data_IF_112134091399
#
_entry.id   IF_112134091399
#
_cell.length_a   1.000
_cell.length_b   1.000
_cell.length_c   1.000
_cell.angle_alpha   90.00
_cell.angle_beta   90.00
_cell.angle_gamma   90.00
#
_symmetry.space_group_name_H-M   'P 1'
#
loop_
_entity.id
_entity.type
_entity.pdbx_description
1 polymer ?
#
# COMPACT_ATOMS: atom_id res chain seq x y z
N UNK A 1 -24.17 6.87 -28.73
CA UNK A 1 -24.55 8.42 -28.32
C UNK A 1 -24.03 8.84 -27.53
N UNK A 2 -22.36 9.67 -27.59
CA UNK A 2 -21.55 10.04 -26.90
C UNK A 2 -22.07 11.31 -25.83
N UNK A 3 -22.11 10.81 -24.50
CA UNK A 3 -23.04 12.00 -23.68
C UNK A 3 -22.08 13.37 -24.40
N UNK A 4 -22.73 14.25 -23.80
CA UNK A 4 -22.32 16.01 -24.53
C UNK A 4 -21.68 16.28 -23.17
N UNK A 5 -20.27 16.48 -23.73
CA UNK A 5 -18.87 17.14 -23.05
C UNK A 5 -19.68 18.16 -22.87
N UNK A 6 -20.47 19.08 -21.85
CA UNK A 6 -20.30 20.20 -21.49
C UNK A 6 -18.95 20.90 -20.84
N UNK A 7 -18.51 21.35 -21.24
CA UNK A 7 -16.74 21.78 -20.44
C UNK A 7 -17.24 22.74 -19.77
N UNK A 8 -17.15 22.41 -18.37
CA UNK A 8 -17.15 23.39 -17.37
C UNK A 8 -15.98 24.07 -17.09
N UNK A 9 -15.96 25.69 -16.84
CA UNK A 9 -15.20 26.89 -17.13
C UNK A 9 -13.93 26.34 -16.27
N UNK A 10 -12.85 26.59 -16.48
CA UNK A 10 -11.63 26.35 -16.03
C UNK A 10 -11.42 27.67 -15.11
N UNK A 11 -10.47 27.81 -14.23
CA UNK A 11 -10.28 29.14 -13.07
C UNK A 11 -9.97 29.88 -13.56
N UNK A 12 -9.00 30.15 -14.88
CA UNK A 12 -8.63 31.31 -15.80
C UNK A 12 -9.84 31.97 -16.02
N UNK A 13 -10.96 31.00 -16.91
CA UNK A 13 -11.92 31.44 -17.55
C UNK A 13 -13.03 32.06 -16.62
N UNK A 14 -13.29 31.52 -15.83
CA UNK A 14 -14.18 32.29 -14.18
C UNK A 14 -13.64 33.22 -13.94
N UNK A 15 -12.35 33.12 -13.40
CA UNK A 15 -11.52 34.96 -13.10
C UNK A 15 -11.70 35.26 -14.33
N UNK A 16 -11.84 35.48 -15.58
CA UNK A 16 -11.86 36.75 -16.56
C UNK A 16 -13.13 36.84 -16.74
N UNK A 17 -13.96 35.76 -16.57
CA UNK A 17 -15.38 36.34 -16.57
C UNK A 17 -16.10 36.90 -15.91
N UNK A 18 -15.63 36.57 -14.60
CA UNK A 18 -16.25 37.40 -12.98
C UNK A 18 -15.54 38.77 -13.13
N UNK A 19 -14.50 39.05 -13.37
CA UNK A 19 -13.47 40.04 -13.44
C UNK A 19 -14.01 41.13 -14.70
N UNK A 20 -14.54 40.62 -15.83
CA UNK A 20 -15.09 41.25 -16.96
C UNK A 20 -16.55 41.60 -16.47
N UNK A 21 -17.10 40.88 -15.74
CA UNK A 21 -18.45 41.12 -15.46
C UNK A 21 -18.62 42.61 -14.49
N UNK A 22 -17.25 42.43 -13.11
CA UNK A 22 -17.18 43.44 -12.31
C UNK A 22 -16.87 44.84 -13.27
N UNK A 23 -16.55 44.82 -14.41
CA UNK A 23 -16.28 46.06 -15.11
C UNK A 23 -14.68 46.27 -14.81
N UNK A 24 -13.57 45.59 -13.75
CA UNK A 24 -12.53 45.32 -13.63
C UNK A 24 -11.51 45.58 -14.66
N UNK A 25 -10.38 45.98 -14.38
CA UNK A 25 -9.17 46.14 -15.45
C UNK A 25 -8.13 45.06 -14.12
N UNK A 26 -7.49 44.33 -14.83
CA UNK A 26 -6.95 43.32 -14.02
C UNK A 26 -6.03 43.50 -13.59
N UNK A 27 -5.26 45.17 -13.05
CA UNK A 27 -4.76 46.28 -12.75
C UNK A 27 -5.57 46.74 -11.41
N UNK A 28 -6.59 46.95 -11.52
CA UNK A 28 -7.58 47.24 -10.40
C UNK A 28 -7.72 46.28 -9.42
N UNK A 29 -8.31 45.21 -9.91
CA UNK A 29 -8.38 43.57 -9.57
C UNK A 29 -6.80 43.62 -8.74
N UNK A 30 -5.83 43.46 -9.18
CA UNK A 30 -4.90 42.88 -8.36
C UNK A 30 -4.53 43.91 -7.08
N UNK A 31 -5.02 44.96 -7.63
CA UNK A 31 -4.53 46.17 -6.48
C UNK A 31 -5.68 46.00 -5.22
N UNK A 32 -6.95 45.90 -5.29
CA UNK A 32 -7.86 45.37 -4.42
C UNK A 32 -7.85 43.81 -3.87
N UNK A 33 -7.37 43.36 -4.62
CA UNK A 33 -7.11 41.76 -3.80
C UNK A 33 -5.61 41.47 -3.29
N UNK A 34 -4.83 42.67 -3.56
CA UNK A 34 -3.29 42.98 -2.62
C UNK A 34 -2.57 41.87 -3.09
N UNK A 35 -2.87 41.11 -4.89
CA UNK A 35 -1.80 39.92 -5.39
C UNK A 35 -1.36 40.90 -6.23
N UNK A 36 -0.24 40.24 -6.56
CA UNK A 36 0.97 41.38 -7.33
C UNK A 36 0.11 41.48 -9.17
N UNK A 37 0.17 41.68 -10.20
CA UNK A 37 -0.38 41.94 -11.32
C UNK A 37 0.14 40.50 -12.26
N UNK A 38 1.45 40.93 -11.97
CA UNK A 38 1.76 39.71 -12.75
C UNK A 38 1.26 38.22 -12.29
N UNK A 39 0.89 37.98 -11.24
CA UNK A 39 0.45 37.28 -10.48
C UNK A 39 -1.06 36.33 -10.60
N UNK A 40 -1.61 37.73 -10.76
CA UNK A 40 -3.48 37.88 -11.39
C UNK A 40 -3.14 37.45 -12.91
N UNK A 41 -2.34 37.90 -13.90
CA UNK A 41 -2.10 37.43 -15.44
C UNK A 41 -1.88 35.98 -15.00
N UNK A 42 -0.99 35.44 -14.38
CA UNK A 42 -0.60 33.94 -14.56
C UNK A 42 -1.99 33.18 -14.11
N UNK A 43 -2.58 33.59 -13.22
CA UNK A 43 -3.98 33.02 -13.06
C UNK A 43 -4.49 32.91 -14.50
N UNK A 44 -5.26 33.86 -14.33
CA UNK A 44 -6.11 34.38 -15.74
C UNK A 44 -5.48 33.54 -17.20
N UNK A 45 -4.29 33.59 -17.05
CA UNK A 45 -3.53 32.54 -18.20
C UNK A 45 -3.81 31.17 -17.82
N UNK A 46 -3.71 30.60 -16.87
CA UNK A 46 -4.08 29.02 -16.76
C UNK A 46 -2.19 28.39 -16.54
N UNK A 47 -1.46 29.20 -16.58
CA UNK A 47 0.16 28.79 -16.25
C UNK A 47 0.21 28.71 -14.42
N UNK A 48 -1.01 28.80 -13.87
CA UNK A 48 -1.16 28.11 -12.29
C UNK A 48 -1.52 27.21 -12.67
N UNK A 49 -0.99 25.69 -12.31
CA UNK A 49 -2.30 25.16 -12.27
C UNK A 49 -2.78 24.92 -11.04
N UNK A 50 -2.38 24.68 -9.86
CA UNK A 50 -2.65 25.11 -8.73
C UNK A 50 -2.84 26.27 -7.99
N UNK A 51 -3.80 27.10 -8.17
CA UNK A 51 -3.98 28.24 -7.64
C UNK A 51 -4.21 27.95 -5.68
N UNK A 52 -3.55 28.60 -4.35
CA UNK A 52 -4.12 28.81 -4.03
C UNK A 52 -5.52 29.29 -3.04
N UNK A 53 -6.01 28.59 -2.10
CA UNK A 53 -7.43 28.85 -1.92
C UNK A 53 -7.65 30.69 -1.40
N UNK A 54 -6.83 30.72 -0.88
CA UNK A 54 -6.25 31.71 0.35
C UNK A 54 -6.37 32.87 -0.99
N UNK A 55 -5.65 32.93 -2.33
CA UNK A 55 -5.17 33.85 -3.18
C UNK A 55 -6.95 34.09 -3.75
N UNK A 56 -7.31 32.70 -4.17
CA UNK A 56 -8.58 33.45 -4.92
C UNK A 56 -9.94 33.23 -4.02
N UNK A 57 -10.01 33.67 -2.34
CA UNK A 57 -10.36 34.09 -2.15
C UNK A 57 -10.75 35.39 -2.07
N UNK A 58 -9.32 35.93 -1.74
CA UNK A 58 -9.17 37.27 -1.56
C UNK A 58 -9.66 38.29 -3.24
N UNK A 59 -9.32 37.27 -4.08
CA UNK A 59 -9.63 37.88 -5.37
C UNK A 59 -11.20 37.52 -5.80
N UNK A 60 -11.89 36.72 -5.17
CA UNK A 60 -13.52 36.63 -4.71
C UNK A 60 -13.87 38.42 -4.06
N UNK A 61 -13.28 38.66 -2.91
CA UNK A 61 -13.58 39.37 -2.41
C UNK A 61 -13.32 40.45 -2.45
N UNK A 62 -12.65 41.21 -3.85
CA UNK A 62 -11.76 42.17 -4.36
C UNK A 62 -12.83 42.09 -5.89
N UNK A 63 -13.59 41.11 -6.60
CA UNK A 63 -14.61 41.36 -7.15
C UNK A 63 -15.89 41.36 -6.51
N UNK A 64 -16.26 41.76 -5.52
CA UNK A 64 -17.45 41.01 -4.93
C UNK A 64 -18.23 39.83 -5.63
N UNK A 65 -17.59 38.79 -5.43
CA UNK A 65 -18.20 37.95 -5.61
C UNK A 65 -19.46 37.05 -4.27
N UNK A 66 -20.90 36.59 -4.77
CA UNK A 66 -21.38 36.30 -3.87
C UNK A 66 -20.74 35.29 -3.09
N UNK A 67 -20.85 34.57 -1.93
CA UNK A 67 -20.79 33.58 -1.19
C UNK A 67 -21.00 32.33 -2.69
N UNK A 68 -21.51 32.36 -3.47
CA UNK A 68 -22.01 30.74 -3.92
C UNK A 68 -20.58 30.85 -5.12
N UNK A 69 -20.74 31.86 -6.00
CA UNK A 69 -19.83 32.55 -6.93
C UNK A 69 -17.99 32.07 -6.20
N UNK A 70 -17.73 32.35 -4.82
CA UNK A 70 -16.56 32.54 -4.64
C UNK A 70 -16.22 30.81 -4.06
N UNK A 71 -17.44 30.37 -3.58
CA UNK A 71 -17.36 28.90 -3.16
C UNK A 71 -16.43 28.22 -4.88
N UNK A 72 -17.44 27.98 -6.10
CA UNK A 72 -17.25 27.98 -7.47
C UNK A 72 -15.92 27.90 -7.81
N UNK A 73 -15.58 29.62 -7.47
CA UNK A 73 -13.87 29.65 -7.99
C UNK A 73 -13.04 28.92 -6.79
N UNK A 74 -13.33 28.77 -6.17
CA UNK A 74 -12.18 28.48 -4.88
C UNK A 74 -12.68 26.48 -4.81
N UNK A 75 -13.84 25.86 -5.94
CA UNK A 75 -14.00 24.50 -5.43
C UNK A 75 -13.06 24.01 -6.31
N UNK A 76 -13.45 24.36 -8.03
CA UNK A 76 -13.04 24.77 -9.49
C UNK A 76 -11.17 24.38 -8.93
N UNK A 77 -10.19 25.27 -7.68
CA UNK A 77 -9.44 24.73 -7.67
C UNK A 77 -8.54 24.18 -6.66
N UNK A 78 -9.40 23.66 -5.78
CA UNK A 78 -9.27 22.86 -4.54
C UNK A 78 -9.55 21.12 -5.09
N UNK A 79 -9.78 20.92 -6.18
CA UNK A 79 -9.96 19.61 -7.32
C UNK A 79 -10.17 19.58 -8.47
N UNK A 80 -9.46 19.38 -9.28
CA UNK A 80 -10.02 18.92 -10.82
C UNK A 80 -11.10 17.62 -11.11
N UNK A 81 -10.81 16.81 -9.91
CA UNK A 81 -11.58 16.02 -9.86
C UNK A 81 -13.04 15.68 -9.03
N UNK A 82 -12.99 17.26 -9.28
CA UNK A 82 -14.62 17.37 -8.96
C UNK A 82 -15.43 17.83 -9.93
N UNK A 83 -15.22 17.70 -10.72
CA UNK A 83 -15.81 18.09 -12.45
C UNK A 83 -16.66 17.12 -12.39
N UNK A 84 -18.07 17.42 -12.21
CA UNK A 84 -18.74 16.83 -13.05
C UNK A 84 -19.48 15.66 -12.38
N UNK A 85 -19.48 15.54 -10.79
CA UNK A 85 -20.03 15.17 -10.00
C UNK A 85 -21.08 15.46 -8.77
N UNK A 86 -22.28 14.95 -9.25
CA UNK A 86 -23.31 15.57 -8.27
C UNK A 86 -22.80 15.03 -6.96
N UNK A 87 -22.40 14.60 -6.52
CA UNK A 87 -21.64 13.81 -4.97
C UNK A 87 -20.11 13.08 -5.19
N UNK A 88 -19.37 14.26 -3.95
CA UNK A 88 -18.14 13.63 -3.99
C UNK A 88 -17.73 14.19 -2.07
N UNK A 89 -17.80 13.03 -1.48
CA UNK A 89 -17.36 12.62 -0.18
C UNK A 89 -16.04 12.33 0.24
N UNK A 90 -15.25 12.79 0.62
CA UNK A 90 -13.58 12.95 1.11
C UNK A 90 -13.24 11.91 2.44
N UNK A 91 -13.04 11.42 2.85
CA UNK A 91 -12.35 11.02 4.24
C UNK A 91 -10.72 10.62 3.87
N UNK A 92 -10.20 10.50 3.19
CA UNK A 92 -8.65 10.39 2.95
C UNK A 92 -8.16 11.90 3.31
N UNK A 93 -8.36 12.01 4.92
CA UNK A 93 -7.98 13.41 5.25
C UNK A 93 -9.22 13.97 6.36
N UNK A 94 -9.20 15.39 6.31
CA UNK A 94 -10.43 15.75 7.35
C UNK A 94 -11.62 15.63 6.30
N UNK A 95 -13.21 14.94 7.23
CA UNK A 95 -14.10 14.41 6.55
C UNK A 95 -14.88 15.88 5.93
N UNK A 96 -15.18 16.05 4.44
CA UNK A 96 -15.83 16.70 4.05
C UNK A 96 -17.09 16.28 3.10
N UNK A 97 -17.98 16.95 2.41
CA UNK A 97 -18.90 16.74 1.17
C UNK A 97 -19.17 17.78 0.46
N UNK A 98 -18.99 17.12 -0.38
CA UNK A 98 -19.46 18.25 -1.14
C UNK A 98 -20.85 17.88 -2.41
N UNK A 99 -21.82 18.35 -2.67
CA UNK A 99 -22.83 18.39 -3.51
C UNK A 99 -22.62 19.04 -4.80
N UNK A 100 -22.75 19.04 -6.40
CA UNK A 100 -22.81 19.87 -7.33
C UNK A 100 -21.50 20.78 -7.21
N UNK A 101 -20.69 20.25 -6.36
CA UNK A 101 -19.22 21.21 -6.53
C UNK A 101 -19.35 21.91 -5.37
N UNK A 102 -20.14 22.23 -4.76
CA UNK A 102 -20.63 23.14 -3.40
C UNK A 102 -20.45 22.75 -2.12
N UNK A 103 -19.85 22.86 -1.28
CA UNK A 103 -19.58 22.24 0.29
C UNK A 103 -20.19 22.28 0.67
N UNK A 104 -20.95 21.03 1.69
CA UNK A 104 -22.00 20.70 2.15
C UNK A 104 -21.50 20.10 3.38
N UNK A 105 -21.98 20.91 4.83
CA UNK A 105 -21.85 20.62 6.03
C UNK A 105 -22.63 19.35 6.30
N UNK A 106 -22.28 18.31 7.06
CA UNK A 106 -22.98 16.64 7.06
C UNK A 106 -24.11 17.03 8.46
N UNK A 107 -23.53 18.03 9.43
CA UNK A 107 -24.23 18.56 10.13
C UNK A 107 -23.73 18.27 11.68
N UNK A 108 -24.16 18.14 12.62
CA UNK A 108 -23.36 18.14 13.88
C UNK A 108 -22.40 16.43 14.26
N UNK A 109 -21.41 16.55 15.40
CA UNK A 109 -20.57 15.64 15.20
C UNK A 109 -20.71 14.72 14.98
N UNK A 110 -22.14 13.78 15.64
CA UNK A 110 -22.39 12.58 15.53
C UNK A 110 -23.34 12.04 14.04
N UNK A 111 -23.76 13.27 13.38
CA UNK A 111 -24.02 13.33 11.88
C UNK A 111 -23.04 12.67 11.10
N UNK A 112 -21.49 13.80 11.34
CA UNK A 112 -20.63 13.67 10.56
C UNK A 112 -19.59 12.25 10.85
N UNK A 113 -19.96 11.60 12.09
CA UNK A 113 -19.29 10.62 12.96
C UNK A 113 -19.89 9.53 11.74
N UNK A 114 -21.51 9.23 11.48
CA UNK A 114 -21.88 8.09 11.24
C UNK A 114 -21.79 8.30 9.35
N UNK A 115 -22.02 9.86 8.42
CA UNK A 115 -21.36 9.67 7.20
C UNK A 115 -19.94 8.77 7.52
N UNK A 116 -19.00 9.12 8.07
CA UNK A 116 -17.58 9.02 8.43
C UNK A 116 -17.99 7.10 8.24
N UNK A 117 -18.04 6.63 9.13
CA UNK A 117 -18.37 5.04 9.44
C UNK A 117 -19.10 4.70 8.17
N UNK A 118 -19.88 4.73 7.34
CA UNK A 118 -20.53 4.21 6.50
C UNK A 118 -19.65 4.53 5.02
N UNK A 119 -18.81 5.90 4.99
CA UNK A 119 -18.17 5.73 4.20
C UNK A 119 -16.60 5.06 4.19
N UNK A 120 -16.46 4.78 5.28
CA UNK A 120 -15.28 3.74 5.57
C UNK A 120 -15.80 2.63 4.85
N UNK A 121 -16.52 1.96 4.98
CA UNK A 121 -17.42 0.58 3.90
C UNK A 121 -18.29 0.94 3.35
N UNK A 122 -17.92 1.67 2.08
CA UNK A 122 -18.75 2.33 0.83
C UNK A 122 -19.03 1.15 -0.02
N UNK A 123 -20.55 0.95 -0.26
CA UNK A 123 -21.36 -0.22 -1.01
C UNK A 123 -21.37 -1.23 0.18
N UNK A 124 -20.91 -1.34 0.94
CA UNK A 124 -21.29 -2.54 2.36
C UNK A 124 -22.14 -2.15 3.36
N UNK A 125 -23.32 -2.83 4.04
CA UNK A 125 -23.71 -2.54 5.30
C UNK A 125 -23.21 -2.41 6.43
N UNK A 126 -23.22 -1.55 6.84
CA UNK A 126 -22.49 -1.32 8.21
C UNK A 126 -24.07 -1.57 9.08
N UNK A 127 -23.79 -2.59 10.40
CA UNK A 127 -24.43 -3.06 11.42
C UNK A 127 -25.01 -1.73 12.28
N UNK A 128 -26.12 -2.16 12.67
CA UNK A 128 -27.27 -1.14 13.03
C UNK A 128 -26.21 -0.82 14.77
N UNK A 129 -25.92 -1.75 15.14
CA UNK A 129 -25.26 -2.12 17.05
C UNK A 129 -23.77 -1.46 16.84
N UNK A 130 -22.69 -1.96 15.57
CA UNK A 130 -21.86 -1.30 15.25
C UNK A 130 -21.94 0.49 15.18
N UNK A 131 -22.67 0.72 14.58
CA UNK A 131 -23.33 2.43 14.12
C UNK A 131 -23.44 2.86 15.69
N UNK A 132 -24.08 1.79 16.58
CA UNK A 132 -24.23 2.53 18.23
C UNK A 132 -23.35 2.75 18.81
N UNK A 133 -22.95 1.30 18.75
CA UNK A 133 -21.26 1.44 19.91
C UNK A 133 -20.42 2.47 19.08
N UNK A 134 -20.41 3.19 18.01
CA UNK A 134 -19.19 4.26 17.77
C UNK A 134 -19.60 5.54 18.30
N UNK A 135 -21.08 5.45 18.02
CA UNK A 135 -22.20 6.89 17.69
C UNK A 135 -22.47 7.33 19.25
N UNK A 136 -22.09 6.22 20.30
CA UNK A 136 -22.65 6.61 21.52
C UNK A 136 -21.26 6.12 22.87
N UNK A 137 -20.48 5.60 22.28
CA UNK A 137 -19.55 4.64 22.77
C UNK A 137 -20.22 3.63 23.61
N UNK A 138 -19.83 3.60 24.96
CA UNK A 138 -20.61 2.83 26.00
C UNK A 138 -22.12 2.75 26.29
N UNK A 139 -22.50 3.88 26.24
CA UNK A 139 -23.40 4.49 27.12
C UNK A 139 -24.75 4.67 26.09
N UNK A 140 -24.87 4.12 24.72
CA UNK A 140 -26.81 4.16 24.24
C UNK A 140 -27.59 4.94 25.09
N UNK A 141 -28.56 5.86 24.99
CA UNK A 141 -29.66 6.14 25.12
C UNK A 141 -30.77 5.18 24.62
N UNK A 142 -31.64 5.13 25.62
CA UNK A 142 -33.11 4.27 25.57
C UNK A 142 -33.71 4.60 23.56
N UNK A 143 -33.53 5.59 23.26
CA UNK A 143 -33.83 6.71 22.49
C UNK A 143 -32.99 6.29 20.89
N UNK A 144 -31.92 5.69 21.15
CA UNK A 144 -30.37 5.75 20.13
C UNK A 144 -31.08 5.26 18.61
N UNK A 145 -31.85 4.22 18.87
CA UNK A 145 -32.50 3.78 17.69
C UNK A 145 -32.87 4.79 16.82
N UNK A 146 -33.82 5.78 17.16
CA UNK A 146 -34.78 6.67 16.70
C UNK A 146 -34.05 7.91 16.40
N UNK A 147 -32.95 8.00 17.45
CA UNK A 147 -31.99 9.19 17.03
C UNK A 147 -31.35 9.31 15.77
N UNK A 148 -30.49 7.75 15.45
CA UNK A 148 -30.07 7.13 14.41
C UNK A 148 -30.59 7.54 13.36
N UNK A 149 -31.97 6.79 12.99
CA UNK A 149 -32.76 6.69 11.95
C UNK A 149 -33.53 8.65 11.89
N UNK A 150 -33.33 9.41 12.92
CA UNK A 150 -33.35 10.42 12.37
C UNK A 150 -32.25 11.22 11.86
N UNK A 151 -30.74 11.02 12.31
CA UNK A 151 -29.24 11.35 11.95
C UNK A 151 -29.55 10.58 10.12
N UNK A 152 -29.83 9.67 10.22
CA UNK A 152 -29.70 9.13 8.86
C UNK A 152 -30.71 9.74 7.89
N UNK A 153 -31.75 10.23 8.34
CA UNK A 153 -32.94 10.68 7.64
C UNK A 153 -32.36 11.91 6.81
N UNK A 154 -32.04 12.91 8.14
CA UNK A 154 -31.14 14.09 7.77
C UNK A 154 -29.98 14.30 6.90
N UNK A 155 -29.09 13.05 7.15
CA UNK A 155 -27.65 12.84 6.23
C UNK A 155 -28.30 12.92 4.88
N UNK A 156 -29.17 11.88 4.65
CA UNK A 156 -29.69 12.07 3.36
C UNK A 156 -30.67 13.57 2.73
N UNK A 157 -31.05 14.00 3.22
CA UNK A 157 -31.52 15.06 2.64
C UNK A 157 -30.09 16.14 2.29
N UNK A 158 -28.99 16.46 2.99
CA UNK A 158 -27.92 17.30 2.99
C UNK A 158 -27.20 16.60 1.98
N UNK A 159 -27.05 15.34 1.25
CA UNK A 159 -26.54 15.11 0.52
C UNK A 159 -27.24 14.85 -1.00
N UNK A 160 -28.52 15.25 -0.55
CA UNK A 160 -29.54 14.95 -2.28
C UNK A 160 -28.87 16.12 -3.06
N UNK A 161 -28.17 15.69 -4.37
CA UNK A 161 -28.08 16.82 -5.22
C UNK A 161 -29.54 18.01 -5.85
N UNK A 162 -29.48 19.31 -5.89
CA UNK A 162 -30.10 19.89 -6.81
C UNK A 162 -31.43 19.47 -7.44
N UNK A 163 -31.26 18.70 -8.18
CA UNK A 163 -32.19 18.00 -9.23
C UNK A 163 -32.03 16.65 -8.86
N UNK A 164 -32.64 15.62 -7.58
CA UNK A 164 -32.35 14.59 -7.33
C UNK A 164 -33.01 13.61 -8.37
N UNK A 165 -32.53 12.85 -9.32
CA UNK A 165 -32.63 11.43 -9.92
C UNK A 165 -33.48 10.90 -8.90
N UNK A 166 -34.13 9.84 -9.56
CA UNK A 166 -34.79 8.74 -8.96
C UNK A 166 -33.69 7.82 -8.07
N UNK A 167 -32.09 7.84 -8.46
CA UNK A 167 -31.56 7.17 -7.88
C UNK A 167 -30.84 7.99 -6.49
N UNK A 168 -31.57 9.42 -6.08
CA UNK A 168 -30.72 9.81 -5.22
C UNK A 168 -31.55 9.53 -3.66
N UNK A 169 -32.61 8.72 -4.12
CA UNK A 169 -33.62 8.52 -2.84
C UNK A 169 -32.72 7.05 -2.77
N UNK A 170 -31.88 6.44 -3.31
CA UNK A 170 -31.00 5.06 -2.89
C UNK A 170 -29.65 5.58 -2.34
N UNK A 171 -29.01 6.83 -1.46
CA UNK A 171 -28.18 6.92 -1.04
C UNK A 171 -27.39 6.57 -0.20
N UNK A 172 -28.45 6.56 1.06
CA UNK A 172 -28.62 6.04 2.56
C UNK A 172 -29.41 4.59 2.54
N UNK A 173 -29.55 3.30 2.46
CA UNK A 173 -30.18 2.12 1.81
C UNK A 173 -30.08 1.97 3.83
N UNK A 174 -31.33 1.51 3.74
CA UNK A 174 -31.52 0.70 5.61
C UNK A 174 -31.37 -0.57 4.64
N UNK A 175 -30.61 -1.63 5.61
CA UNK A 175 -30.78 -2.89 5.13
C UNK A 175 -31.65 -4.02 6.37
N UNK A 176 -31.60 -5.20 6.41
CA UNK A 176 -31.99 -5.90 7.34
C UNK A 176 -31.20 -5.72 8.52
N UNK A 177 -29.98 -5.37 8.60
CA UNK A 177 -28.99 -5.45 10.00
C UNK A 177 -28.52 -4.05 10.19
N UNK A 178 -29.08 -3.12 9.36
CA UNK A 178 -28.40 -1.73 9.38
C UNK A 178 -28.49 -0.86 8.55
N UNK A 179 -27.38 0.04 8.30
CA UNK A 179 -27.14 0.77 6.99
C UNK A 179 -26.33 0.84 5.73
N UNK A 180 -26.27 0.87 4.83
CA UNK A 180 -25.27 1.21 3.77
C UNK A 180 -24.97 2.43 2.85
N UNK A 181 -24.09 3.01 2.66
CA UNK A 181 -23.72 4.30 1.78
C UNK A 181 -23.35 3.73 0.12
N UNK A 182 -24.23 3.76 -0.51
CA UNK A 182 -23.93 3.59 -2.00
C UNK A 182 -23.64 4.51 -2.98
N UNK A 183 -22.67 4.33 -3.31
CA UNK A 183 -21.86 4.94 -3.90
C UNK A 183 -21.00 4.50 -5.43
N UNK A 184 -21.24 5.53 -6.50
CA UNK A 184 -20.10 4.98 -7.63
C UNK A 184 -18.62 5.48 -7.33
N UNK A 185 -17.84 4.73 -8.15
CA UNK A 185 -16.23 5.09 -8.17
C UNK A 185 -15.57 6.55 -7.71
N UNK A 186 -16.50 6.93 -8.55
CA UNK A 186 -16.35 8.71 -8.63
C UNK A 186 -17.17 9.67 -7.28
N UNK A 187 -17.88 9.40 -6.68
CA UNK A 187 -18.22 10.04 -5.85
C UNK A 187 -17.54 9.64 -4.20
N UNK A 188 -16.57 9.11 -3.61
CA UNK A 188 -16.21 9.20 -2.38
C UNK A 188 -14.34 8.77 -3.35
N UNK A 189 -13.34 9.69 -2.21
CA UNK A 189 -12.05 9.69 -2.55
C UNK A 189 -11.52 8.29 -2.32
N UNK A 190 -11.73 7.92 -1.61
CA UNK A 190 -11.50 6.41 -0.98
C UNK A 190 -11.75 5.34 -2.09
N UNK A 191 -13.12 5.32 -3.06
CA UNK A 191 -12.92 4.63 -4.00
C UNK A 191 -12.13 4.71 -5.33
N UNK A 192 -12.29 6.23 -5.57
CA UNK A 192 -11.33 6.84 -6.58
C UNK A 192 -9.67 6.31 -6.37
N UNK A 193 -9.44 5.99 -4.86
CA UNK A 193 -8.02 5.90 -4.15
C UNK A 193 -7.74 3.92 -4.73
N UNK A 194 -8.06 3.05 -3.99
CA UNK A 194 -8.41 2.04 -4.41
C UNK A 194 -8.75 1.76 -5.81
N UNK A 195 -9.19 2.16 -6.47
CA UNK A 195 -9.36 2.21 -8.74
C UNK A 195 -7.90 2.77 -9.02
N UNK A 196 -7.52 3.89 -8.83
CA UNK A 196 -6.21 3.97 -9.23
C UNK A 196 -4.92 3.20 -9.07
N UNK A 197 -5.21 2.76 -6.81
CA UNK A 197 -4.59 1.67 -6.84
C UNK A 197 -3.99 0.44 -7.40
N UNK A 198 -4.97 0.17 -8.01
CA UNK A 198 -5.33 -1.16 -8.76
C UNK A 198 -5.44 -0.95 -9.82
N UNK A 199 -5.46 -0.12 -10.55
CA UNK A 199 -5.03 0.31 -11.89
C UNK A 199 -3.35 0.81 -12.03
N UNK A 200 -2.83 1.00 -11.31
CA UNK A 200 -1.41 1.38 -10.94
C UNK A 200 -0.59 0.00 -11.29
N UNK A 201 -1.33 -0.82 -10.01
CA UNK A 201 -0.75 -2.27 -9.79
C UNK A 201 -0.37 -3.45 -11.29
N UNK A 202 -1.85 -2.79 -11.90
CA UNK A 202 -2.02 -3.46 -13.62
C UNK A 202 -0.95 -2.86 -14.63
N UNK A 203 -1.07 -1.47 -14.58
CA UNK A 203 0.16 -0.91 -15.72
C UNK A 203 1.66 -1.60 -14.72
N UNK A 204 1.73 -1.80 -13.81
CA UNK A 204 3.24 -2.27 -13.43
C UNK A 204 3.42 -3.90 -14.19
N UNK A 205 2.50 -4.67 -13.94
CA UNK A 205 2.36 -5.93 -13.95
C UNK A 205 2.50 -6.17 -16.06
N UNK A 206 2.04 -4.96 -16.29
CA UNK A 206 1.90 -5.26 -17.86
C UNK A 206 3.47 -4.70 -18.34
N UNK A 207 4.41 -4.13 -17.49
CA UNK A 207 5.03 -3.13 -17.90
C UNK A 207 5.50 -1.97 -18.27
N UNK A 208 4.11 -1.20 -18.34
CA UNK A 208 4.49 -0.10 -18.21
C UNK A 208 4.38 0.94 -17.27
N UNK A 209 5.65 1.02 -16.61
CA UNK A 209 5.88 1.03 -15.36
C UNK A 209 5.77 3.12 -15.13
N UNK A 210 5.55 3.90 -16.84
CA UNK A 210 5.34 5.49 -16.84
C UNK A 210 3.97 5.70 -16.40
N UNK A 211 2.95 4.57 -16.81
CA UNK A 211 1.67 4.56 -16.74
C UNK A 211 1.08 4.74 -15.35
N UNK A 212 1.77 3.39 -14.54
CA UNK A 212 1.84 3.14 -13.28
C UNK A 212 2.19 4.12 -12.34
N UNK A 213 3.37 4.94 -12.55
CA UNK A 213 3.70 6.36 -12.13
C UNK A 213 2.61 7.43 -11.90
N UNK A 214 2.19 7.61 -13.24
CA UNK A 214 1.19 8.72 -13.38
C UNK A 214 0.17 8.21 -12.36
N UNK A 215 -0.73 6.77 -12.27
CA UNK A 215 -1.34 6.58 -11.76
C UNK A 215 -1.30 6.80 -10.03
N UNK A 216 0.13 5.88 -9.23
CA UNK A 216 0.42 6.38 -8.22
C UNK A 216 0.29 7.79 -7.85
N UNK A 217 0.67 8.32 -8.33
CA UNK A 217 0.88 9.89 -8.21
C UNK A 217 -0.08 10.32 -8.21
N UNK A 218 -1.47 9.70 -9.24
CA UNK A 218 -2.85 10.50 -8.98
C UNK A 218 -3.36 10.05 -7.69
N UNK A 219 -3.45 8.69 -7.04
CA UNK A 219 -3.65 7.93 -5.71
C UNK A 219 -2.96 8.78 -4.59
N UNK A 220 -1.63 8.92 -4.46
CA UNK A 220 -1.42 9.55 -3.71
C UNK A 220 -1.80 11.16 -3.29
N UNK A 221 -2.06 11.81 -3.95
CA UNK A 221 -2.53 13.24 -4.10
C UNK A 221 -3.24 13.37 -3.56
N UNK A 222 -4.60 12.15 -4.05
CA UNK A 222 -6.08 12.36 -3.01
C UNK A 222 -6.06 12.57 -1.33
N UNK A 223 -4.73 12.20 -0.72
CA UNK A 223 -4.98 12.37 0.22
C UNK A 223 -4.77 13.23 0.72
N UNK A 224 -5.09 14.34 2.03
CA UNK A 224 -4.88 15.53 2.44
C UNK A 224 -4.63 15.84 3.73
N UNK A 225 -3.99 14.59 4.13
CA UNK A 225 -3.45 14.32 5.65
C UNK A 225 -3.86 13.29 6.09
N UNK A 226 -3.76 12.79 7.40
CA UNK A 226 -4.37 11.37 8.34
C UNK A 226 -6.31 11.36 7.67
N UNK A 227 -6.49 10.45 8.02
CA UNK A 227 -7.83 9.90 7.94
C UNK A 227 -8.54 10.52 8.75
N UNK A 228 -9.83 11.76 8.51
CA UNK A 228 -10.54 11.71 9.32
C UNK A 228 -10.36 12.14 10.61
N UNK A 229 -9.34 13.21 9.93
CA UNK A 229 -8.83 14.35 11.05
C UNK A 229 -9.63 15.19 12.13
N UNK A 230 -10.42 15.49 11.71
CA UNK A 230 -11.93 16.03 12.13
C UNK A 230 -12.21 15.37 12.67
N UNK A 231 -12.72 14.22 12.85
CA UNK A 231 -13.54 13.11 13.69
C UNK A 231 -12.60 11.87 14.73
N UNK A 232 -11.69 12.47 15.70
CA UNK A 232 -11.21 12.10 16.84
C UNK A 232 -11.40 10.61 16.95
N UNK A 233 -12.08 10.23 17.09
CA UNK A 233 -13.38 9.11 17.96
C UNK A 233 -12.76 7.62 16.26
N UNK A 234 -13.39 7.98 15.15
CA UNK A 234 -12.78 7.63 13.97
C UNK A 234 -11.56 6.98 13.32
N UNK A 235 -10.31 7.62 14.25
CA UNK A 235 -9.10 7.51 14.09
C UNK A 235 -8.41 6.30 14.58
N UNK A 236 -8.89 6.19 15.40
CA UNK A 236 -8.90 4.52 16.02
C UNK A 236 -9.63 3.29 15.28
N UNK A 237 -10.51 3.49 15.07
CA UNK A 237 -11.38 2.87 13.84
C UNK A 237 -10.66 1.64 12.98
N UNK A 238 -10.57 0.58 12.88
CA UNK A 238 -10.02 -0.33 12.54
C UNK A 238 -9.99 -0.45 10.74
N UNK A 239 -10.70 0.28 10.37
CA UNK A 239 -10.75 0.60 8.71
C UNK A 239 -9.95 2.05 8.72
N UNK A 240 -9.94 2.70 9.57
CA UNK A 240 -8.81 4.05 9.61
C UNK A 240 -7.65 3.32 9.25
N UNK A 241 -7.33 2.85 10.57
CA UNK A 241 -6.16 1.73 10.37
C UNK A 241 -5.44 1.30 9.06
N UNK A 242 -6.60 0.29 8.63
CA UNK A 242 -6.12 -0.57 7.65
C UNK A 242 -5.46 0.94 6.90
N UNK A 243 -6.66 1.33 6.18
CA UNK A 243 -6.40 3.03 4.88
C UNK A 243 -5.30 3.24 5.61
N UNK A 244 -4.53 3.70 6.47
CA UNK A 244 -2.85 4.46 6.77
C UNK A 244 -2.01 3.27 6.44
N UNK A 245 -2.15 1.36 6.25
CA UNK A 245 -1.08 0.53 5.87
C UNK A 245 -1.71 0.69 4.80
N UNK A 246 -2.79 1.00 4.06
CA UNK A 246 -2.77 0.63 1.76
C UNK A 246 -1.99 1.86 1.91
N UNK A 247 -2.09 2.89 2.09
CA UNK A 247 -1.55 4.13 2.11
C UNK A 247 0.10 4.17 1.92
N UNK A 248 0.53 3.37 3.01
CA UNK A 248 2.13 3.26 2.85
C UNK A 248 2.44 2.82 2.38
N UNK A 249 2.24 1.09 2.11
CA UNK A 249 2.23 -0.05 0.84
C UNK A 249 2.03 1.18 -0.55
N UNK A 250 1.08 1.45 -0.86
CA UNK A 250 1.11 2.34 -1.89
C UNK A 250 2.55 3.07 -2.94
N UNK A 251 2.39 4.03 -1.40
CA UNK A 251 3.80 5.29 -1.36
C UNK A 251 4.68 3.88 -1.27
N UNK A 252 5.14 3.03 -1.11
CA UNK A 252 6.26 2.53 -1.21
C UNK A 252 6.68 1.23 -2.65
N UNK A 253 5.18 1.58 -2.99
CA UNK A 253 5.46 0.97 -4.67
C UNK A 253 5.41 1.59 -5.66
N UNK A 254 4.82 3.23 -5.62
CA UNK A 254 5.19 4.05 -6.50
C UNK A 254 6.94 4.73 -5.62
N UNK A 255 7.42 4.25 -5.02
CA UNK A 255 9.02 4.60 -4.72
C UNK A 255 9.92 3.90 -5.44
N UNK A 256 9.55 2.36 -5.51
CA UNK A 256 10.17 1.43 -5.85
C UNK A 256 9.72 1.63 -7.74
N UNK A 257 8.61 1.80 -8.28
CA UNK A 257 8.83 2.04 -9.67
C UNK A 257 9.04 3.12 -10.08
N UNK A 258 9.04 4.33 -9.56
CA UNK A 258 9.36 5.98 -9.87
C UNK A 258 10.86 5.65 -9.67
N UNK A 259 11.46 4.57 -9.14
CA UNK A 259 13.31 4.35 -8.52
C UNK A 259 13.48 3.56 -9.99
N UNK A 260 13.01 2.56 -10.72
CA UNK A 260 13.37 2.14 -12.03
C UNK A 260 13.32 2.71 -12.96
N UNK A 261 12.24 3.59 -12.81
CA UNK A 261 12.06 5.04 -13.94
C UNK A 261 13.47 6.20 -13.74
N UNK A 262 14.21 5.80 -12.80
CA UNK A 262 15.37 7.72 -11.93
C UNK A 262 14.34 8.59 -11.79
N UNK A 263 13.08 8.64 -11.68
CA UNK A 263 12.22 9.46 -10.88
C UNK A 263 12.15 10.11 -9.46
N UNK A 264 13.41 9.54 -8.84
CA UNK A 264 13.16 9.62 -7.63
C UNK A 264 12.63 10.76 -6.68
N UNK A 265 13.03 11.77 -7.29
CA UNK A 265 12.87 13.14 -6.78
C UNK A 265 10.88 13.18 -6.48
N UNK A 266 9.92 12.69 -7.31
CA UNK A 266 9.01 12.77 -7.32
C UNK A 266 8.28 12.37 -6.20
N UNK A 267 8.49 11.41 -5.68
CA UNK A 267 7.92 9.97 -4.38
C UNK A 267 8.64 10.79 -2.79
N UNK A 268 9.44 11.70 -3.23
CA UNK A 268 10.53 12.28 -1.59
C UNK A 268 9.01 12.81 -0.76
N UNK A 269 8.40 13.92 -1.76
CA UNK A 269 7.07 14.78 -0.38
C UNK A 269 6.20 13.55 0.35
N UNK A 270 6.04 12.68 -0.57
CA UNK A 270 5.09 11.25 -0.16
C UNK A 270 5.66 10.58 1.05
N UNK A 271 7.20 10.08 0.67
CA UNK A 271 7.66 9.36 1.63
C UNK A 271 8.43 9.90 2.79
N UNK A 272 8.26 11.45 3.10
CA UNK A 272 8.48 12.01 3.95
C UNK A 272 7.29 12.06 5.32
N UNK A 273 5.99 12.63 4.28
CA UNK A 273 5.15 12.74 5.19
C UNK A 273 4.57 11.23 5.54
N UNK A 274 4.24 9.96 5.12
CA UNK A 274 4.44 8.86 5.73
C UNK A 274 5.30 8.25 6.59
N UNK A 275 6.34 8.75 6.53
CA UNK A 275 7.24 8.85 7.40
C UNK A 275 7.50 9.32 8.56
N UNK A 276 7.11 10.60 8.64
CA UNK A 276 6.25 11.38 9.79
C UNK A 276 5.57 10.72 10.97
N UNK A 277 4.09 10.08 10.01
CA UNK A 277 3.14 9.59 10.71
C UNK A 277 3.34 8.31 11.51
N UNK A 278 4.41 7.22 10.85
CA UNK A 278 4.81 6.08 11.69
C UNK A 278 6.81 6.10 11.18
N UNK A 279 6.59 6.65 12.75
CA UNK A 279 8.59 7.45 12.69
C UNK A 279 9.53 6.22 12.70
N UNK A 280 9.12 4.94 13.40
CA UNK A 280 9.49 3.38 13.44
C UNK A 280 9.50 2.27 12.22
N UNK A 281 8.80 2.65 11.29
CA UNK A 281 8.75 1.85 10.30
C UNK A 281 9.87 1.36 8.85
N UNK A 282 10.55 1.17 9.30
CA UNK A 282 11.79 0.69 8.62
C UNK A 282 11.83 1.07 7.14
N UNK A 283 10.85 0.13 6.50
CA UNK A 283 10.76 0.15 5.29
C UNK A 283 10.13 1.42 4.50
N UNK A 284 9.98 2.63 4.91
CA UNK A 284 9.46 3.48 4.34
C UNK A 284 10.60 4.51 4.98
N UNK A 285 11.32 4.49 5.41
CA UNK A 285 12.58 4.88 5.68
C UNK A 285 14.11 4.31 5.35
N UNK A 286 13.88 2.93 4.97
CA UNK A 286 14.68 2.85 3.49
C UNK A 286 14.27 3.09 1.79
N UNK A 287 12.88 2.87 1.87
CA UNK A 287 12.54 3.49 0.28
C UNK A 287 13.00 5.25 0.55
N UNK A 288 12.79 5.88 1.70
CA UNK A 288 13.43 7.51 1.38
C UNK A 288 14.88 7.62 1.34
N UNK A 289 15.79 6.78 2.24
CA UNK A 289 16.83 6.75 2.15
C UNK A 289 17.16 6.57 0.26
N UNK A 290 16.93 5.45 -0.32
CA UNK A 290 16.76 5.25 -1.38
C UNK A 290 16.33 6.15 -2.56
N UNK A 291 15.52 7.06 -2.37
CA UNK A 291 14.66 8.27 -3.04
C UNK A 291 15.27 9.38 -2.93
N UNK A 292 16.41 9.73 -2.05
CA UNK A 292 17.49 10.89 -1.22
C UNK A 292 19.10 10.67 -2.16
N UNK A 293 18.86 9.51 -1.82
CA UNK A 293 20.35 9.20 -2.49
C UNK A 293 19.93 9.14 -4.11
N UNK A 294 18.98 8.31 -5.10
CA UNK A 294 18.92 8.75 -5.84
C UNK A 294 18.52 9.74 -6.75
N UNK A 295 18.25 10.97 -5.77
CA UNK A 295 18.10 12.28 -5.95
C UNK A 295 19.52 13.03 -5.89
N UNK A 296 20.60 12.56 -5.56
CA UNK A 296 21.85 13.19 -5.30
C UNK A 296 21.58 13.53 -3.84
N UNK A 297 20.86 14.15 -3.23
CA UNK A 297 20.80 13.45 -1.54
C UNK A 297 21.73 12.76 -0.34
N UNK A 298 22.69 12.34 -0.88
CA UNK A 298 23.30 10.75 -0.03
C UNK A 298 23.48 11.40 1.54
N UNK A 299 24.10 12.95 1.45
CA UNK A 299 23.92 12.73 2.83
C UNK A 299 22.88 12.83 3.62
N UNK A 300 21.47 12.96 3.63
CA UNK A 300 20.32 13.31 3.72
C UNK A 300 20.15 11.61 4.06
N UNK A 301 20.10 10.85 3.11
CA UNK A 301 20.27 9.61 2.95
C UNK A 301 20.59 8.81 4.40
N UNK A 302 21.75 9.24 5.01
CA UNK A 302 22.95 8.64 5.60
C UNK A 302 22.02 9.87 6.82
N UNK A 303 21.84 10.60 7.13
CA UNK A 303 20.74 10.77 8.24
C UNK A 303 19.96 10.57 8.71
N UNK A 304 19.47 10.17 7.78
CA UNK A 304 18.12 9.19 7.75
C UNK A 304 18.50 7.42 9.03
N UNK A 305 19.22 7.08 7.78
CA UNK A 305 19.47 6.09 8.59
C UNK A 305 20.09 6.04 10.23
N UNK A 306 20.94 7.25 10.04
CA UNK A 306 21.08 7.57 12.01
C UNK A 306 20.41 7.45 12.69
N UNK A 307 19.73 8.24 12.13
CA UNK A 307 18.60 9.14 13.10
C UNK A 307 17.30 7.89 13.53
N UNK A 308 17.07 7.13 12.67
CA UNK A 308 15.88 6.17 12.75
C UNK A 308 16.73 5.22 13.64
N UNK A 309 18.00 4.63 13.68
CA UNK A 309 18.87 3.63 14.27
C UNK A 309 19.34 4.05 15.39
N UNK A 310 19.06 5.35 15.53
CA UNK A 310 19.06 5.74 17.00
C UNK A 310 17.83 5.78 17.77
N UNK A 311 16.28 6.23 17.06
CA UNK A 311 15.10 6.21 17.20
C UNK A 311 15.01 4.91 17.88
N UNK A 312 15.15 3.96 17.46
CA UNK A 312 14.87 2.24 17.16
C UNK A 312 15.35 1.94 18.39
N UNK A 313 16.81 2.05 18.67
CA UNK A 313 17.82 1.89 19.87
C UNK A 313 17.08 2.13 21.35
N UNK A 314 16.68 3.59 21.38
CA UNK A 314 16.15 4.32 22.26
C UNK A 314 14.57 3.72 22.48
N UNK A 315 13.85 3.45 22.10
CA UNK A 315 12.59 3.28 21.77
C UNK A 315 12.10 2.03 21.98
N UNK A 316 12.87 0.95 20.97
CA UNK A 316 12.36 -0.25 20.97
C UNK A 316 13.54 -1.48 21.87
N UNK A 317 14.62 -0.53 22.08
CA UNK A 317 16.07 -1.54 22.58
C UNK A 317 16.65 -2.15 21.68
N UNK A 318 16.14 -1.80 20.04
CA UNK A 318 16.45 -2.70 18.98
C UNK A 318 17.75 -2.59 18.07
N UNK A 319 18.64 -3.13 17.09
CA UNK A 319 19.10 -2.58 16.45
C UNK A 319 18.01 -2.41 15.08
N UNK A 320 18.58 -1.81 13.62
CA UNK A 320 18.34 -2.03 12.49
C UNK A 320 18.02 -3.56 11.70
N UNK A 321 16.31 -3.37 11.03
CA UNK A 321 16.20 -4.81 10.46
C UNK A 321 17.06 -4.54 9.10
N UNK A 322 16.57 -6.25 8.59
CA UNK A 322 17.50 -6.09 7.58
C UNK A 322 17.72 -5.16 6.08
N UNK A 323 15.99 -4.97 5.99
CA UNK A 323 15.44 -3.67 4.89
C UNK A 323 16.47 -2.54 4.74
N UNK A 324 16.52 -1.94 5.98
CA UNK A 324 17.25 -0.96 6.36
C UNK A 324 18.67 -1.02 6.34
N UNK A 325 19.01 -2.02 6.88
CA UNK A 325 20.42 -2.30 6.99
C UNK A 325 20.78 -2.60 5.27
N UNK A 326 20.28 -3.34 4.86
CA UNK A 326 20.33 -3.33 2.96
C UNK A 326 20.43 -1.78 2.60
N UNK A 327 19.35 -0.56 2.36
CA UNK A 327 19.54 0.45 1.65
C UNK A 327 20.88 1.00 2.04
N UNK A 328 20.85 1.26 3.40
CA UNK A 328 22.19 1.72 4.06
C UNK A 328 23.17 1.35 3.14
N UNK A 329 23.50 0.08 2.96
CA UNK A 329 24.74 -0.65 2.43
C UNK A 329 24.44 -0.42 0.37
N UNK A 330 23.04 -0.28 -0.15
CA UNK A 330 23.29 0.39 -1.57
C UNK A 330 23.19 2.13 -1.55
N UNK A 331 23.52 2.58 -0.59
CA UNK A 331 23.70 3.99 -0.65
C UNK A 331 25.09 3.98 -0.44
N UNK A 332 26.25 3.45 0.50
CA UNK A 332 27.31 3.64 0.10
C UNK A 332 28.01 3.49 -0.95
N UNK A 333 27.56 2.04 -1.71
CA UNK A 333 27.67 1.79 -2.99
C UNK A 333 27.40 2.18 -4.59
N UNK A 334 26.70 3.47 -3.83
CA UNK A 334 25.69 3.86 -5.17
C UNK A 334 25.03 3.05 -6.13
N UNK A 335 24.64 1.57 -5.74
CA UNK A 335 23.49 1.24 -6.30
C UNK A 335 22.38 1.48 -6.20
N UNK A 336 22.04 2.38 -6.79
CA UNK A 336 20.33 2.75 -6.62
C UNK A 336 19.45 3.06 -7.62
N UNK A 337 19.83 2.14 -9.04
CA UNK A 337 18.76 2.08 -10.04
C UNK A 337 18.23 0.39 -10.24
N UNK A 338 18.99 -0.35 -9.39
CA UNK A 338 18.08 -1.63 -9.15
C UNK A 338 16.95 -1.97 -8.05
N UNK A 339 16.03 -1.34 -8.57
CA UNK A 339 14.67 -2.14 -7.71
C UNK A 339 15.09 -3.69 -8.25
N UNK A 340 15.73 -5.00 -7.96
CA UNK A 340 15.08 -6.21 -7.95
C UNK A 340 13.69 -5.97 -8.10
N UNK A 341 12.97 -6.02 -9.11
CA UNK A 341 11.50 -6.45 -9.25
C UNK A 341 11.77 -8.12 -8.13
N UNK A 342 10.63 -7.99 -7.12
CA UNK A 342 10.46 -9.33 -6.87
C UNK A 342 10.64 -10.50 -8.13
N UNK A 343 11.68 -11.42 -8.38
CA UNK A 343 11.53 -12.13 -9.43
C UNK A 343 10.72 -13.01 -8.80
N UNK A 344 9.49 -13.11 -9.09
CA UNK A 344 8.48 -14.30 -8.54
C UNK A 344 9.08 -14.87 -7.65
N UNK A 345 9.03 -14.36 -6.21
CA UNK A 345 9.46 -14.53 -4.64
C UNK A 345 10.03 -15.86 -5.37
N UNK A 346 11.25 -16.04 -5.54
CA UNK A 346 11.70 -17.42 -5.61
C UNK A 346 12.37 -17.45 -3.79
N UNK A 347 11.23 -17.87 -3.16
CA UNK A 347 11.02 -18.09 -2.03
C UNK A 347 11.91 -19.41 -1.58
N UNK A 348 12.94 -20.02 -2.35
CA UNK A 348 13.81 -20.64 -2.15
C UNK A 348 14.78 -20.25 -0.92
N UNK A 349 14.38 -20.75 0.00
CA UNK A 349 16.03 -20.60 1.88
C UNK A 349 16.90 -21.18 0.41
N UNK A 350 17.60 -20.40 -0.10
CA UNK A 350 19.11 -21.08 -0.73
C UNK A 350 19.75 -21.33 0.42
N UNK A 351 19.73 -22.86 1.29
CA UNK A 351 20.46 -22.79 2.47
C UNK A 351 21.69 -24.09 1.89
N UNK A 352 21.66 -24.21 0.61
CA UNK A 352 22.62 -25.43 0.49
C UNK A 352 23.59 -25.30 0.62
N UNK A 353 25.11 -25.76 1.12
CA UNK A 353 26.20 -25.53 1.48
C UNK A 353 26.56 -25.60 0.11
N UNK A 354 27.67 -24.54 -0.10
CA UNK A 354 28.60 -23.92 -1.19
C UNK A 354 29.31 -25.41 -2.12
N UNK A 355 28.86 -25.23 -3.69
CA UNK A 355 29.46 -26.06 -4.31
C UNK A 355 31.32 -26.05 -4.06
N UNK A 356 31.86 -27.25 -4.34
CA UNK A 356 33.26 -26.94 -4.21
C UNK A 356 33.76 -26.81 -5.89
N UNK A 357 34.81 -26.00 -6.24
CA UNK A 357 35.50 -26.26 -7.47
C UNK A 357 35.54 -27.04 -7.97
N UNK A 358 36.42 -28.18 -7.61
CA UNK A 358 37.33 -28.80 -8.16
C UNK A 358 36.70 -30.36 -7.75
N UNK A 359 35.26 -30.90 -8.21
CA UNK A 359 34.64 -32.02 -8.52
C UNK A 359 34.70 -33.06 -9.49
N UNK A 360 35.65 -33.75 -9.01
CA UNK A 360 36.40 -34.80 -9.53
C UNK A 360 36.24 -36.40 -9.39
N UNK A 361 35.34 -37.24 -10.36
CA UNK A 361 34.76 -38.33 -10.69
C UNK A 361 33.40 -38.32 -10.28
N UNK A 362 32.80 -39.61 -9.75
CA UNK A 362 31.51 -39.61 -9.62
C UNK A 362 30.58 -39.57 -10.72
N UNK A 363 30.72 -38.99 -12.02
CA UNK A 363 30.06 -38.78 -13.24
C UNK A 363 28.68 -39.82 -13.00
N UNK A 364 29.06 -41.06 -12.80
CA UNK A 364 28.26 -42.44 -13.34
C UNK A 364 27.10 -42.53 -12.10
N UNK A 365 27.58 -42.17 -11.03
CA UNK A 365 26.35 -41.90 -9.66
C UNK A 365 25.64 -40.62 -9.90
N UNK A 366 26.47 -39.45 -10.34
CA UNK A 366 25.51 -38.45 -10.45
C UNK A 366 23.81 -38.53 -11.75
N UNK A 367 24.53 -39.08 -12.99
CA UNK A 367 23.82 -39.50 -14.02
C UNK A 367 22.62 -40.57 -13.49
N UNK A 368 22.74 -41.60 -12.66
CA UNK A 368 22.11 -42.33 -11.92
C UNK A 368 20.87 -41.51 -11.12
N UNK A 369 21.76 -40.34 -10.34
CA UNK A 369 20.69 -40.25 -9.81
C UNK A 369 19.81 -39.19 -10.42
N UNK A 370 20.74 -38.48 -11.32
CA UNK A 370 19.88 -37.55 -11.91
C UNK A 370 18.81 -38.45 -12.88
N UNK A 371 18.74 -39.12 -13.26
CA UNK A 371 17.97 -40.52 -14.04
C UNK A 371 16.56 -40.52 -13.12
N UNK A 372 16.91 -40.79 -12.29
CA UNK A 372 15.71 -41.19 -10.82
C UNK A 372 15.06 -40.24 -10.27
N UNK A 373 16.05 -38.77 -10.60
CA UNK A 373 15.24 -37.34 -10.02
C UNK A 373 14.25 -36.90 -11.36
N UNK A 374 14.45 -37.16 -12.53
CA UNK A 374 13.29 -37.34 -14.33
C UNK A 374 12.84 -38.22 -13.91
N UNK A 375 12.62 -39.43 -13.69
CA UNK A 375 11.61 -40.28 -13.96
C UNK A 375 10.44 -39.85 -13.13
N UNK A 376 10.89 -39.50 -12.13
CA UNK A 376 9.36 -39.49 -10.32
C UNK A 376 8.82 -37.65 -11.36
N UNK A 377 9.50 -36.84 -11.69
CA UNK A 377 8.68 -35.89 -12.56
C UNK A 377 7.64 -36.05 -13.27
N UNK A 378 7.39 -37.33 -13.69
CA UNK A 378 6.07 -37.42 -14.59
C UNK A 378 5.27 -38.19 -13.59
N UNK A 379 5.45 -38.33 -12.80
CA UNK A 379 4.45 -38.56 -11.88
C UNK A 379 3.65 -37.78 -10.04
N UNK A 380 2.83 -36.83 -10.27
CA UNK A 380 3.01 -36.07 -9.31
C UNK A 380 2.24 -36.77 -7.95
N UNK A 381 1.89 -37.24 -7.74
CA UNK A 381 1.63 -38.17 -6.59
C UNK A 381 2.39 -38.77 -5.49
N UNK A 382 3.70 -38.93 -5.70
CA UNK A 382 4.86 -39.84 -4.82
C UNK A 382 6.52 -38.40 -4.37
N UNK A 383 6.53 -38.77 -3.38
CA UNK A 383 7.30 -37.79 -3.35
C UNK A 383 8.87 -39.04 -3.33
N UNK A 384 9.66 -37.95 -4.29
CA UNK A 384 10.80 -38.75 -4.48
C UNK A 384 11.80 -38.43 -3.21
N UNK A 385 12.84 -39.66 -3.14
CA UNK A 385 14.10 -40.08 -1.69
C UNK A 385 14.87 -40.67 -2.54
N UNK A 386 15.83 -40.10 -2.31
CA UNK A 386 17.08 -40.74 -3.06
C UNK A 386 18.27 -40.61 -2.01
N UNK A 387 18.19 -41.67 -1.46
CA UNK A 387 19.69 -42.18 -0.35
C UNK A 387 20.72 -42.30 -0.72
N UNK A 388 21.90 -41.63 -0.04
CA UNK A 388 23.23 -41.84 -0.84
C UNK A 388 23.85 -42.22 0.21
N UNK A 389 24.08 -43.94 0.14
CA UNK A 389 24.99 -44.64 1.46
C UNK A 389 26.05 -44.80 1.07
N UNK A 390 27.52 -44.92 1.78
CA UNK A 390 28.47 -45.29 1.68
C UNK A 390 29.40 -44.82 2.55
N UNK A 391 30.53 -45.28 2.74
CA UNK A 391 31.66 -45.28 4.02
C UNK A 391 31.77 -43.97 4.64
N UNK A 392 32.27 -43.40 5.53
CA UNK A 392 32.54 -42.29 6.30
C UNK A 392 33.85 -41.38 5.34
N UNK A 393 33.81 -40.56 5.40
CA UNK A 393 34.68 -39.65 4.52
C UNK A 393 34.85 -39.33 3.21
N UNK A 394 34.01 -40.63 2.03
CA UNK A 394 33.88 -41.15 1.36
C UNK A 394 33.23 -40.16 -0.20
N UNK A 395 32.74 -38.94 0.43
CA UNK A 395 32.25 -37.73 -0.53
C UNK A 395 30.59 -37.66 -0.72
N UNK A 396 29.90 -38.16 0.29
CA UNK A 396 28.67 -38.33 0.17
C UNK A 396 27.81 -36.91 0.00
N UNK A 397 28.07 -36.12 0.90
CA UNK A 397 28.01 -34.90 1.13
C UNK A 397 27.89 -34.24 -0.18
N UNK A 398 29.08 -33.94 -0.04
CA UNK A 398 29.89 -33.48 -1.71
C UNK A 398 29.03 -34.24 -3.15
N UNK A 399 28.77 -35.26 -2.90
CA UNK A 399 28.05 -35.46 -4.10
C UNK A 399 26.25 -35.04 -4.27
N UNK A 400 25.99 -35.05 -3.08
CA UNK A 400 24.51 -34.70 -3.12
C UNK A 400 24.33 -32.93 -3.01
N UNK A 401 24.89 -32.49 -2.54
CA UNK A 401 25.46 -30.77 -2.80
C UNK A 401 25.58 -30.64 -4.10
N UNK A 402 26.58 -31.58 -4.95
CA UNK A 402 26.72 -31.25 -6.20
C UNK A 402 25.18 -31.94 -7.21
N UNK A 403 25.01 -32.74 -6.83
CA UNK A 403 23.53 -33.00 -7.53
C UNK A 403 22.67 -31.79 -7.08
N UNK A 404 22.35 -31.26 -5.72
CA UNK A 404 21.41 -30.41 -5.70
C UNK A 404 21.92 -29.23 -6.73
N UNK A 405 23.10 -28.26 -6.38
CA UNK A 405 23.57 -27.48 -7.55
C UNK A 405 23.04 -27.86 -8.96
N UNK A 406 23.18 -28.54 -9.35
CA UNK A 406 23.05 -29.46 -11.11
C UNK A 406 21.36 -29.31 -11.08
N UNK A 407 20.53 -29.77 -10.20
CA UNK A 407 19.31 -29.97 -10.39
C UNK A 407 18.47 -28.23 -10.24
N UNK A 408 18.98 -27.50 -9.91
CA UNK A 408 18.67 -26.41 -9.74
C UNK A 408 19.27 -25.21 -11.12
N UNK A 409 20.59 -25.37 -11.26
CA UNK A 409 21.02 -25.37 -12.33
C UNK A 409 20.52 -25.51 -13.89
N UNK A 410 19.37 -26.77 -13.54
CA UNK A 410 18.46 -26.83 -14.63
C UNK A 410 17.09 -26.37 -14.59
N UNK A 411 16.55 -25.73 -13.44
CA UNK A 411 15.69 -25.35 -13.50
C UNK A 411 14.55 -25.50 -12.61
N UNK A 412 15.24 -27.05 -12.05
CA UNK A 412 13.98 -27.73 -11.09
C UNK A 412 14.51 -27.46 -9.59
N UNK A 413 13.38 -27.57 -9.22
CA UNK A 413 12.94 -27.15 -7.37
C UNK A 413 13.29 -25.96 -6.97
N UNK A 414 12.97 -25.05 -7.95
CA UNK A 414 13.12 -23.49 -7.63
C UNK A 414 12.49 -23.04 -6.73
N UNK A 415 11.60 -23.41 -5.83
CA UNK A 415 10.39 -22.78 -5.26
C UNK A 415 10.97 -22.95 -4.07
N UNK A 416 11.40 -23.86 -3.56
CA UNK A 416 12.09 -24.37 -2.06
C UNK A 416 13.24 -24.94 -2.05
N UNK A 417 14.15 -24.75 -1.10
CA UNK A 417 15.42 -25.72 -0.54
C UNK A 417 15.65 -25.44 0.90
N UNK A 418 15.84 -26.79 1.32
CA UNK A 418 15.79 -27.06 2.79
C UNK A 418 17.33 -27.82 3.09
N UNK A 419 18.39 -27.57 3.89
CA UNK A 419 18.57 -27.88 4.49
C UNK A 419 19.87 -28.28 5.77
N UNK A 420 19.28 -29.56 6.16
CA UNK A 420 20.11 -29.90 7.88
C UNK A 420 20.90 -30.70 8.07
N UNK A 421 21.74 -30.76 8.73
CA UNK A 421 22.72 -31.85 9.07
C UNK A 421 21.91 -32.10 10.24
N UNK A 422 21.60 -33.74 9.91
CA UNK A 422 20.92 -34.62 10.81
C UNK A 422 22.02 -34.89 12.48
N UNK A 423 23.66 -34.63 12.26
CA UNK A 423 24.46 -35.37 13.50
C UNK A 423 24.88 -36.51 13.89
N UNK A 424 24.00 -37.46 12.78
CA UNK A 424 23.78 -38.59 13.27
C UNK A 424 25.03 -39.92 13.43
N UNK A 425 26.47 -39.25 13.12
CA UNK A 425 27.39 -39.65 13.38
C UNK A 425 28.60 -38.51 13.88
N UNK A 426 28.53 -37.18 14.31
CA UNK A 426 28.82 -36.40 14.92
C UNK A 426 29.00 -37.12 16.42
N UNK A 427 30.07 -36.23 17.49
CA UNK A 427 30.22 -36.18 18.58
C UNK A 427 28.93 -35.54 19.19
N UNK A 428 28.05 -35.22 18.68
CA UNK A 428 27.21 -34.04 19.09
C UNK A 428 25.62 -34.71 18.74
N UNK A 429 24.45 -34.59 19.87
CA UNK A 429 23.34 -35.86 19.84
C UNK A 429 22.92 -35.61 18.31
N UNK A 430 22.43 -36.61 17.97
CA UNK A 430 21.64 -36.41 16.63
C UNK A 430 20.46 -35.21 16.80
N UNK A 431 20.29 -35.11 15.76
CA UNK A 431 19.06 -33.91 15.48
C UNK A 431 17.89 -34.11 15.87
N UNK A 432 17.09 -33.61 16.99
CA UNK A 432 16.12 -33.68 17.28
C UNK A 432 14.84 -33.72 15.73
N UNK A 433 13.75 -34.21 15.63
CA UNK A 433 13.23 -34.11 14.37
C UNK A 433 11.72 -33.07 15.14
N UNK A 434 11.83 -33.01 16.39
CA UNK A 434 11.10 -31.97 16.62
C UNK A 434 11.34 -30.47 16.49
N UNK A 435 12.43 -30.62 16.67
CA UNK A 435 13.45 -29.32 16.43
C UNK A 435 13.32 -28.97 14.99
N UNK A 436 14.08 -30.12 14.11
CA UNK A 436 14.15 -29.63 12.86
C UNK A 436 12.97 -29.08 11.95
N UNK A 437 11.98 -30.00 12.46
CA UNK A 437 10.75 -29.21 11.88
C UNK A 437 10.25 -27.97 11.87
N UNK A 438 10.25 -27.43 13.00
CA UNK A 438 10.42 -25.94 13.41
C UNK A 438 11.27 -25.26 13.09
N UNK A 439 12.16 -25.76 13.06
CA UNK A 439 13.29 -24.92 11.91
C UNK A 439 12.73 -24.79 10.48
N UNK A 440 12.46 -25.88 10.11
CA UNK A 440 11.79 -25.88 8.51
C UNK A 440 10.39 -24.95 8.32
N UNK A 441 9.75 -24.84 9.23
CA UNK A 441 8.22 -24.04 9.54
C UNK A 441 8.75 -22.96 9.44
N UNK A 442 9.55 -22.23 10.45
CA UNK A 442 10.43 -21.02 10.17
C UNK A 442 10.54 -20.57 8.90
N UNK A 443 12.12 -21.26 8.46
CA UNK A 443 11.63 -21.14 6.93
C UNK A 443 10.96 -21.29 5.83
N UNK A 444 9.98 -21.64 6.25
CA UNK A 444 8.60 -22.01 5.19
C UNK A 444 7.42 -20.56 5.91
N UNK A 445 8.15 -19.72 6.21
CA UNK A 445 7.17 -18.61 6.57
C UNK A 445 5.87 -18.65 7.81
N UNK A 446 6.59 -19.36 8.60
CA UNK A 446 5.14 -19.90 10.01
C UNK A 446 5.62 -19.30 11.12
N UNK A 447 4.70 -18.02 11.32
CA UNK A 447 5.16 -17.27 12.57
C UNK A 447 5.46 -18.18 13.76
N UNK A 448 6.54 -17.92 14.80
CA UNK A 448 6.86 -18.71 15.48
C UNK A 448 5.38 -19.00 17.08
N UNK A 449 4.88 -17.78 16.85
CA UNK A 449 3.23 -18.45 17.90
C UNK A 449 2.57 -19.62 17.23
N UNK A 450 2.40 -19.46 15.80
CA UNK A 450 1.76 -20.44 14.87
C UNK A 450 2.05 -21.75 14.88
N UNK A 451 3.48 -22.04 15.27
CA UNK A 451 4.65 -23.32 14.94
C UNK A 451 3.68 -24.61 16.31
N UNK A 452 3.00 -25.41 15.79
CA UNK A 452 2.41 -26.58 17.08
C UNK A 452 3.65 -27.11 17.81
N UNK A 453 3.55 -27.53 18.83
CA UNK A 453 4.45 -27.79 19.83
C UNK A 453 4.82 -29.35 19.63
N UNK A 454 3.76 -29.93 19.11
CA UNK A 454 3.75 -31.59 18.52
C UNK A 454 4.54 -31.65 17.41
N UNK A 455 5.03 -33.34 17.39
CA UNK A 455 5.73 -33.39 15.96
C UNK A 455 4.81 -33.46 15.26
N UNK A 456 3.60 -34.50 15.28
CA UNK A 456 2.88 -34.71 14.54
C UNK A 456 1.76 -33.69 13.71
N UNK A 457 1.29 -33.01 14.53
CA UNK A 457 0.88 -30.88 14.22
C UNK A 457 1.93 -30.51 12.87
N UNK A 458 2.71 -30.53 13.72
CA UNK A 458 4.14 -29.87 12.79
C UNK A 458 4.45 -30.31 11.89
N UNK A 459 4.79 -31.82 11.24
CA UNK A 459 4.49 -32.38 10.39
C UNK A 459 3.51 -32.48 9.63
N UNK A 460 1.99 -32.30 9.75
CA UNK A 460 1.31 -31.83 9.10
C UNK A 460 1.09 -30.38 8.72
N UNK A 461 1.77 -29.55 9.37
CA UNK A 461 1.31 -27.83 9.04
C UNK A 461 2.59 -28.05 7.87
N UNK A 462 3.93 -28.65 7.90
CA UNK A 462 4.90 -28.67 6.77
C UNK A 462 4.60 -29.31 5.43
N UNK A 463 3.70 -30.44 5.51
CA UNK A 463 2.96 -31.07 3.98
C UNK A 463 2.01 -30.01 3.94
N UNK A 464 1.51 -28.88 4.68
CA UNK A 464 0.61 -28.17 3.87
C UNK A 464 1.44 -26.94 3.22
N UNK A 465 2.04 -26.64 3.82
CA UNK A 465 3.61 -25.55 3.53
C UNK A 465 3.83 -26.29 2.15
N UNK A 466 4.20 -27.19 2.39
CA UNK A 466 5.16 -28.12 0.70
C UNK A 466 4.32 -27.68 -0.29
N UNK A 467 2.75 -28.23 0.12
CA UNK A 467 1.52 -28.36 -1.13
C UNK A 467 2.02 -27.66 -2.57
N UNK A 468 1.55 -27.76 -3.53
CA UNK A 468 1.63 -27.34 -4.99
C UNK A 468 3.44 -27.02 -5.11
N UNK A 469 4.37 -27.33 -4.24
CA UNK A 469 5.34 -26.29 -4.23
C UNK A 469 6.54 -27.59 -5.09
N UNK A 470 7.51 -27.26 -6.15
CA UNK A 470 8.56 -27.82 -6.18
C UNK A 470 9.55 -27.64 -5.16
N UNK A 471 9.92 -28.36 -3.98
CA UNK A 471 10.79 -28.21 -2.70
C UNK A 471 12.35 -29.33 -3.05
N UNK A 472 12.95 -28.83 -2.86
CA UNK A 472 14.71 -29.59 -2.55
C UNK A 472 14.74 -29.84 -1.49
N UNK A 473 14.65 -31.25 -0.72
CA UNK A 473 15.17 -30.99 0.80
C UNK A 473 16.49 -31.91 1.05
N UNK A 474 17.32 -31.45 1.24
CA UNK A 474 18.49 -32.37 1.97
C UNK A 474 19.30 -32.32 3.20
N UNK A 475 18.98 -33.99 3.95
CA UNK A 475 18.99 -34.25 4.82
C UNK A 475 20.17 -35.00 5.14
N UNK A 476 21.13 -33.96 5.85
CA UNK A 476 22.54 -34.56 5.47
C UNK A 476 22.98 -35.75 7.04
N UNK A 477 23.73 -36.61 6.87
CA UNK A 477 24.25 -37.29 7.86
C UNK A 477 23.25 -38.01 8.83
N UNK A 478 22.42 -38.11 8.22
CA UNK A 478 21.06 -39.48 9.01
C UNK A 478 21.44 -40.55 9.45
N UNK A 479 21.27 -40.54 10.79
CA UNK A 479 21.84 -42.08 11.50
C UNK A 479 21.40 -43.42 11.06
N UNK A 480 19.90 -43.06 10.53
CA UNK A 480 19.12 -44.00 10.20
C UNK A 480 18.58 -43.91 8.74
N UNK A 481 18.14 -44.26 8.20
CA UNK A 481 17.14 -44.41 6.86
C UNK A 481 15.78 -44.63 7.28
#
# INVERSE_FOLDING_TARGET
MSPPTSSLPRVDQLLQQFRRRAGMTQQQAAELAGVSLAGLRDLEQGRIAKPRATTLRRIATALALSAEETDELVGISLNPQLRGYDLWIQVLGPLSAHVSGVSVDPGPTRRRMLLGLLALAPNEPVARDSLLEWLWDSEPPETAVALLQTDVSRLRRRLLPRKPDASANRLVIATQSGYQLTLGDQQLDLLAFRKLASAAAESRKQGDLVGACEQFKQAVNLWRGEPLTNLPALRVHPATVALGRERQALVLDYASTAGELGRHSEVLPFLRDVAESDPLHENIHAALMIALAGSGQQAAALSVFTDLRNRLATELGADPGHELAQAHQRVLRHDLTRSEQPATATRAHRQLPRDIADFTGRETELSVLQARAARNAEHHTATTIANIVGMAGVGKTRLAVRLAHQLLAAGKYGDQQLYVDLHGHAPQPPADPNTVLASFLHLLDVPGDQIPQDLDSRAALYRDRLHGKNALVLLDNAATA
#
